data_IF_956565447348
#
_entry.id   IF_956565447348
#
_cell.length_a   1.000
_cell.length_b   1.000
_cell.length_c   1.000
_cell.angle_alpha   90.00
_cell.angle_beta   90.00
_cell.angle_gamma   90.00
#
_symmetry.space_group_name_H-M   'P 1'
#
loop_
_entity.id
_entity.type
_entity.pdbx_description
1 polymer ?
#
# COMPACT_ATOMS: atom_id res chain seq x y z
N UNK A 1 17.41 11.35 -6.62
CA UNK A 1 16.62 9.94 -5.77
C UNK A 1 17.05 9.04 -5.74
N UNK A 2 16.77 8.21 -4.33
CA UNK A 2 17.17 7.15 -3.41
C UNK A 2 16.63 6.00 -4.92
N UNK A 3 17.85 5.13 -4.34
CA UNK A 3 17.03 3.83 -5.49
C UNK A 3 16.03 3.67 -5.00
N UNK A 4 15.14 3.28 -4.06
CA UNK A 4 13.66 3.14 -3.17
C UNK A 4 12.91 4.38 -4.42
N UNK A 5 13.22 5.39 -4.40
CA UNK A 5 12.10 6.20 -5.26
C UNK A 5 12.22 5.98 -6.57
N UNK A 6 12.85 5.11 -7.38
CA UNK A 6 13.06 5.04 -8.37
C UNK A 6 12.69 4.16 -8.74
N UNK A 7 12.66 2.77 -7.72
CA UNK A 7 11.90 1.69 -7.99
C UNK A 7 9.87 1.61 -8.06
N UNK A 8 9.56 2.40 -6.76
CA UNK A 8 8.44 3.44 -6.39
C UNK A 8 8.06 3.32 -7.82
N UNK A 9 8.35 4.79 -8.18
CA UNK A 9 7.90 5.28 -9.59
C UNK A 9 8.00 4.56 -10.94
N UNK A 10 8.61 3.72 -11.02
CA UNK A 10 8.57 2.79 -11.90
C UNK A 10 6.94 2.09 -11.61
N UNK A 11 7.53 1.07 -10.20
CA UNK A 11 5.91 0.51 -10.42
C UNK A 11 4.47 1.31 -9.89
N UNK A 12 4.82 2.00 -9.68
CA UNK A 12 3.49 2.98 -9.86
C UNK A 12 2.94 3.15 -11.71
N UNK A 13 4.05 2.89 -12.26
CA UNK A 13 3.18 2.95 -13.69
C UNK A 13 3.28 1.86 -14.09
N UNK A 14 3.27 0.40 -13.01
CA UNK A 14 2.35 -0.84 -14.34
C UNK A 14 1.72 -0.93 -14.43
N UNK A 15 0.95 -1.22 -15.91
CA UNK A 15 -0.55 -1.41 -16.28
C UNK A 15 -1.06 -2.40 -15.51
N UNK A 16 -2.54 -2.33 -15.58
CA UNK A 16 -3.24 -3.51 -14.93
C UNK A 16 -3.37 -4.80 -15.75
N UNK A 17 -3.15 -5.80 -15.47
CA UNK A 17 -3.33 -7.04 -15.72
C UNK A 17 -4.54 -7.24 -16.19
N UNK A 18 -5.91 -7.02 -15.16
CA UNK A 18 -7.24 -7.11 -15.17
C UNK A 18 -7.83 -6.02 -14.34
N UNK A 19 -9.16 -6.14 -14.77
CA UNK A 19 -9.80 -4.72 -14.06
C UNK A 19 -10.19 -4.38 -12.70
N UNK A 20 -9.50 -6.06 -11.63
CA UNK A 20 -9.48 -5.85 -10.58
C UNK A 20 -7.98 -5.80 -9.92
N UNK A 21 -7.50 -5.88 -10.89
CA UNK A 21 -5.74 -5.42 -10.17
C UNK A 21 -5.91 -4.07 -9.31
N UNK A 22 -6.19 -2.64 -10.13
CA UNK A 22 -6.62 -1.90 -9.71
C UNK A 22 -7.19 -1.43 -8.43
N UNK A 23 -8.39 -2.52 -7.94
CA UNK A 23 -8.60 -2.38 -6.93
C UNK A 23 -7.67 -2.88 -5.86
N UNK A 24 -6.93 -3.85 -5.94
CA UNK A 24 -5.96 -5.13 -5.33
C UNK A 24 -4.61 -3.79 -5.02
N UNK A 25 -3.65 -2.96 -5.90
CA UNK A 25 -3.51 -1.98 -5.74
C UNK A 25 -3.62 -1.29 -4.66
N UNK A 26 -4.93 -0.34 -5.47
CA UNK A 26 -5.52 0.67 -4.16
C UNK A 26 -6.05 0.28 -2.91
N UNK A 27 -6.27 -1.36 -2.85
CA UNK A 27 -6.40 -1.40 -1.19
C UNK A 27 -5.18 -1.63 -0.40
N UNK A 28 -4.20 -2.36 -1.02
CA UNK A 28 -2.88 -2.55 -0.46
C UNK A 28 -2.22 -1.44 -0.13
N UNK A 29 -2.12 -0.34 -1.01
CA UNK A 29 -1.74 1.47 -0.89
C UNK A 29 -2.32 1.78 0.08
N UNK A 30 -3.83 2.44 0.46
CA UNK A 30 -4.69 2.69 1.61
C UNK A 30 -4.13 1.67 2.77
N UNK A 31 -3.74 0.28 3.01
CA UNK A 31 -3.30 -0.21 4.08
C UNK A 31 -1.86 -0.34 4.70
N UNK A 32 -1.48 0.05 3.99
CA UNK A 32 0.20 0.20 4.12
C UNK A 32 0.29 1.99 4.67
N UNK A 33 -0.03 2.55 3.55
CA UNK A 33 0.19 4.20 4.38
C UNK A 33 -0.66 4.89 4.53
N UNK A 34 -2.23 4.34 4.59
CA UNK A 34 -3.52 4.83 5.49
C UNK A 34 -3.81 5.13 6.84
N UNK A 35 -4.45 6.21 7.15
CA UNK A 35 -4.58 6.00 8.38
C UNK A 35 -6.18 6.73 8.27
N UNK A 36 -6.93 5.55 9.10
CA UNK A 36 -8.36 5.64 9.15
C UNK A 36 -8.44 6.44 11.01
N UNK A 37 -9.35 7.60 10.40
CA UNK A 37 -9.65 8.72 11.58
C UNK A 37 -11.23 8.33 11.77
N UNK A 38 -11.63 8.38 13.11
CA UNK A 38 -13.10 8.53 13.08
C UNK A 38 -13.59 10.09 13.80
N UNK A 39 -14.25 10.47 12.57
CA UNK A 39 -14.86 11.84 13.02
C UNK A 39 -16.34 12.24 13.59
N UNK A 40 -16.47 11.05 14.49
CA UNK A 40 -17.55 10.67 15.52
C UNK A 40 -18.93 10.10 14.90
N UNK A 41 -20.05 9.76 15.67
CA UNK A 41 -21.00 9.35 14.99
C UNK A 41 -20.87 8.36 13.94
N UNK A 42 -20.00 7.77 13.58
CA UNK A 42 -20.00 6.50 12.42
C UNK A 42 -19.54 7.28 11.02
N UNK A 43 -18.56 8.39 11.04
CA UNK A 43 -18.10 9.53 10.50
C UNK A 43 -16.49 9.12 10.01
N UNK A 44 -16.39 8.44 8.82
CA UNK A 44 -14.83 8.43 8.75
C UNK A 44 -13.64 9.05 8.11
N UNK A 45 -12.85 9.31 7.90
CA UNK A 45 -11.49 10.17 6.85
C UNK A 45 -10.56 10.00 6.88
N UNK A 46 -10.33 8.91 5.50
CA UNK A 46 -9.04 8.10 5.30
C UNK A 46 -8.41 9.48 4.90
N UNK A 47 -6.35 9.24 5.32
CA UNK A 47 -5.50 9.74 4.81
C UNK A 47 -4.29 9.13 4.55
N UNK A 48 -3.68 9.71 3.48
CA UNK A 48 -2.87 9.06 2.89
C UNK A 48 -1.48 9.85 2.87
N UNK A 49 -0.55 9.20 3.11
CA UNK A 49 1.02 10.36 3.19
C UNK A 49 1.83 9.40 2.45
N UNK A 50 2.53 10.30 1.55
CA UNK A 50 3.72 9.38 0.63
C UNK A 50 4.74 11.21 0.13
N UNK A 51 5.99 10.43 0.01
CA UNK A 51 7.26 11.50 -0.30
C UNK A 51 7.25 11.12 -1.91
N UNK A 52 6.72 10.47 -2.15
CA UNK A 52 6.73 9.95 -4.24
C UNK A 52 5.21 10.45 -4.47
N UNK A 53 5.76 11.59 -5.81
CA UNK A 53 4.47 12.11 -6.91
C UNK A 53 3.74 11.21 -7.46
N UNK A 54 4.51 10.46 -8.18
CA UNK A 54 3.75 9.03 -8.60
C UNK A 54 2.72 8.08 -7.61
N UNK A 55 3.50 7.94 -6.41
CA UNK A 55 2.44 7.55 -5.96
C UNK A 55 0.93 7.75 -5.40
N UNK A 56 1.68 9.45 -5.21
CA UNK A 56 0.07 10.12 -4.68
C UNK A 56 -0.84 9.98 -6.17
N UNK A 57 0.11 10.43 -7.48
CA UNK A 57 -1.14 10.53 -8.65
C UNK A 57 -1.72 8.86 -8.66
N UNK A 58 -1.01 8.06 -8.96
CA UNK A 58 -1.42 6.45 -8.46
C UNK A 58 -2.87 6.61 -7.65
N UNK A 59 -2.87 7.26 -6.15
CA UNK A 59 -3.71 7.36 -5.22
C UNK A 59 -5.11 8.13 -5.45
N UNK A 60 -4.96 8.97 -6.21
CA UNK A 60 -5.71 10.21 -6.43
C UNK A 60 -6.21 9.71 -7.49
N UNK A 61 -5.70 9.19 -9.01
CA UNK A 61 -6.27 8.82 -10.17
C UNK A 61 -7.20 7.51 -9.99
N UNK A 62 -6.70 6.02 -8.47
CA UNK A 62 -7.37 5.06 -8.57
C UNK A 62 -8.28 5.30 -7.86
N UNK A 63 -8.55 6.00 -6.90
CA UNK A 63 -9.59 6.74 -6.24
C UNK A 63 -10.54 7.23 -6.96
N UNK A 64 -10.47 8.39 -7.32
CA UNK A 64 -11.56 8.48 -8.68
C UNK A 64 -12.14 7.81 -9.36
N UNK A 65 -11.25 6.57 -10.44
CA UNK A 65 -11.45 5.94 -11.11
C UNK A 65 -12.28 4.80 -10.63
N UNK A 66 -12.12 3.91 -9.39
CA UNK A 66 -12.49 3.25 -9.00
C UNK A 66 -13.76 3.20 -7.78
N UNK A 67 -13.58 4.29 -7.23
CA UNK A 67 -14.52 4.61 -5.76
C UNK A 67 -15.28 5.56 -6.31
N UNK A 68 -14.82 5.94 -7.04
CA UNK A 68 -16.51 7.63 -7.03
C UNK A 68 -16.07 8.96 -6.59
N UNK A 69 -14.88 8.92 -5.05
CA UNK A 69 -15.29 9.06 -4.22
C UNK A 69 -14.00 10.70 -4.37
N UNK A 70 -14.34 12.21 -3.92
CA UNK A 70 -13.78 13.29 -3.83
C UNK A 70 -12.44 13.45 -3.07
N UNK A 71 -11.69 13.72 -3.57
CA UNK A 71 -10.30 13.47 -2.61
C UNK A 71 -9.78 15.22 -2.32
N UNK A 72 -8.86 15.38 -1.09
CA UNK A 72 -7.98 16.63 -0.81
C UNK A 72 -6.80 16.50 -1.20
N UNK A 73 -6.19 17.07 -1.59
CA UNK A 73 -4.95 17.49 -1.69
C UNK A 73 -4.47 18.16 -1.19
N UNK A 74 -2.99 17.87 -0.66
CA UNK A 74 -1.73 19.06 0.38
C UNK A 74 -0.72 18.22 -0.05
N UNK A 75 0.77 19.28 -0.19
CA UNK A 75 1.52 19.47 -0.30
C UNK A 75 2.18 19.99 0.82
N UNK A 76 3.32 19.59 1.85
CA UNK A 76 3.58 20.09 3.05
C UNK A 76 4.97 19.51 2.77
N UNK A 77 5.76 21.05 2.39
CA UNK A 77 7.30 21.00 2.46
C UNK A 77 8.01 20.62 4.15
N UNK A 78 8.76 19.85 4.65
CA UNK A 78 9.54 19.75 5.62
C UNK A 78 10.52 20.90 5.50
N UNK A 79 10.58 21.32 6.87
CA UNK A 79 12.18 22.69 6.93
C UNK A 79 13.36 22.02 6.87
N UNK A 80 13.17 21.23 7.44
CA UNK A 80 14.15 20.15 8.10
C UNK A 80 14.95 19.37 6.88
N UNK A 81 14.12 18.72 6.58
CA UNK A 81 14.78 17.92 5.31
C UNK A 81 14.49 18.07 4.12
N UNK A 82 14.35 18.96 3.59
CA UNK A 82 13.57 19.44 2.16
C UNK A 82 13.07 18.68 1.80
N UNK A 83 12.33 17.57 2.34
CA UNK A 83 11.40 16.78 1.18
C UNK A 83 9.86 17.19 1.42
N UNK A 84 9.21 16.61 0.23
CA UNK A 84 8.56 16.94 -0.27
C UNK A 84 6.97 15.93 0.20
N UNK A 85 5.98 16.04 1.39
CA UNK A 85 5.33 15.35 1.29
C UNK A 85 3.78 15.19 1.10
N UNK A 86 3.31 14.50 0.27
CA UNK A 86 2.05 14.57 -0.36
C UNK A 86 0.97 14.08 0.43
N UNK A 87 -0.39 14.65 1.08
CA UNK A 87 -1.38 14.46 1.83
C UNK A 87 -2.43 13.72 0.53
N UNK A 88 -2.53 12.82 0.89
CA UNK A 88 -4.45 12.73 0.30
C UNK A 88 -5.62 12.17 0.41
N UNK A 89 -6.38 12.79 1.12
CA UNK A 89 -7.24 12.84 1.91
C UNK A 89 -8.62 12.97 1.72
N UNK A 90 -9.40 11.57 1.55
CA UNK A 90 -10.84 11.14 1.49
C UNK A 90 -11.51 11.67 2.67
N UNK A 91 -12.24 12.96 2.63
CA UNK A 91 -13.17 13.14 3.56
C UNK A 91 -14.42 12.81 3.61
N UNK A 92 -14.81 12.72 4.68
CA UNK A 92 -16.25 12.31 4.98
C UNK A 92 -17.06 13.01 3.81
N UNK A 93 -17.95 11.63 3.33
CA UNK A 93 -18.53 11.90 2.20
C UNK A 93 -19.65 10.75 1.83
N UNK A 94 -20.67 10.52 1.47
CA UNK A 94 -21.33 9.72 0.60
C UNK A 94 -20.83 8.47 0.48
N UNK A 95 -21.40 7.22 0.44
CA UNK A 95 -20.25 6.01 0.16
C UNK A 95 -18.77 5.68 0.92
N UNK A 96 -18.23 6.64 1.23
CA UNK A 96 -16.85 6.21 2.10
C UNK A 96 -16.92 5.13 2.96
N UNK A 97 -18.14 4.50 3.58
CA UNK A 97 -18.13 3.63 4.50
C UNK A 97 -17.75 2.23 3.52
N UNK A 98 -18.28 2.32 2.17
CA UNK A 98 -19.00 1.37 1.62
C UNK A 98 -17.55 1.28 0.69
N UNK A 99 -16.87 2.02 0.30
CA UNK A 99 -15.59 2.26 -0.42
C UNK A 99 -14.48 1.36 0.91
N UNK A 100 -14.48 1.82 2.01
CA UNK A 100 -13.53 1.27 2.88
C UNK A 100 -14.00 -0.61 3.29
N UNK A 101 -15.21 -0.63 2.87
CA UNK A 101 -15.44 -2.17 2.86
C UNK A 101 -15.34 -2.81 1.30
N UNK A 102 -14.73 -2.34 0.56
CA UNK A 102 -14.66 -2.62 -0.82
C UNK A 102 -13.51 -2.84 -0.94
N UNK A 103 -12.31 -1.88 -0.13
CA UNK A 103 -11.04 -2.25 -0.02
C UNK A 103 -10.48 -2.98 1.15
N UNK A 104 -11.26 -3.83 1.53
CA UNK A 104 -10.97 -4.26 3.35
C UNK A 104 -10.15 -3.66 4.22
N UNK A 105 -10.52 -2.24 4.17
CA UNK A 105 -10.68 -1.69 5.68
C UNK A 105 -10.61 -2.11 6.60
N UNK A 106 -12.35 -2.27 6.27
CA UNK A 106 -13.48 -2.30 7.63
C UNK A 106 -14.18 -3.68 6.60
N UNK A 107 -15.09 -4.25 7.43
CA UNK A 107 -16.17 -5.68 7.01
C UNK A 107 -17.07 -4.75 7.23
N UNK A 108 -18.53 -5.79 6.85
CA UNK A 108 -19.64 -5.20 6.69
C UNK A 108 -19.95 -4.86 7.64
N UNK A 109 -20.22 -5.22 9.11
CA UNK A 109 -20.09 -4.35 10.21
C UNK A 109 -19.56 -3.51 11.07
N UNK A 110 -18.72 -3.35 9.95
CA UNK A 110 -17.89 -1.50 10.16
C UNK A 110 -16.46 -1.86 11.52
N UNK A 111 -15.81 -3.20 11.13
CA UNK A 111 -14.87 -3.49 12.21
C UNK A 111 -13.95 -3.16 11.32
N UNK A 112 -12.59 -3.31 12.34
CA UNK A 112 -11.58 -3.49 11.50
C UNK A 112 -10.91 -4.66 10.76
N UNK A 113 -10.72 -5.12 9.54
CA UNK A 113 -10.25 -6.34 9.14
C UNK A 113 -8.78 -6.01 9.54
N UNK A 114 -8.51 -7.28 9.87
CA UNK A 114 -7.03 -7.16 10.41
C UNK A 114 -5.86 -7.90 9.65
N UNK A 115 -6.21 -8.75 8.93
CA UNK A 115 -5.08 -9.17 7.30
C UNK A 115 -5.71 -8.96 6.05
N UNK A 116 -5.09 -9.21 5.46
CA UNK A 116 -5.18 -9.30 3.71
C UNK A 116 -6.39 -9.84 3.47
N UNK A 117 -7.56 -8.88 3.09
CA UNK A 117 -8.93 -9.38 2.78
C UNK A 117 -8.99 -10.66 1.10
N UNK A 118 -8.88 -11.29 1.74
CA UNK A 118 -9.33 -12.81 0.87
C UNK A 118 -9.69 -12.45 -0.66
N UNK A 119 -10.53 -11.78 -0.91
CA UNK A 119 -11.42 -11.01 -1.97
C UNK A 119 -11.02 -10.59 -2.99
N UNK A 120 -10.01 -9.37 -2.32
CA UNK A 120 -8.97 -8.79 -3.17
C UNK A 120 -8.01 -9.09 -3.69
N UNK A 121 -7.47 -10.27 -3.21
CA UNK A 121 -6.25 -11.20 -3.76
C UNK A 121 -6.20 -12.77 -4.11
N UNK A 122 -7.62 -12.72 -4.98
CA UNK A 122 -9.01 -14.12 -5.39
C UNK A 122 -7.77 -14.47 -6.58
N UNK A 123 -7.41 -13.51 -7.26
CA UNK A 123 -6.55 -13.86 -8.92
C UNK A 123 -5.47 -13.76 -8.57
N UNK A 124 -4.30 -14.56 -9.48
CA UNK A 124 -3.03 -14.90 -9.37
C UNK A 124 -2.30 -13.06 -9.49
N UNK A 125 -2.74 -12.16 -10.84
CA UNK A 125 -2.68 -11.20 -11.59
C UNK A 125 -2.85 -10.03 -10.16
N UNK A 126 -4.59 -10.08 -9.33
CA UNK A 126 -4.49 -9.65 -8.28
C UNK A 126 -3.49 -9.49 -7.34
N UNK A 127 -3.55 -10.88 -6.78
CA UNK A 127 -1.78 -10.70 -5.92
C UNK A 127 -0.88 -10.00 -5.94
N UNK A 128 -0.38 -10.14 -7.65
CA UNK A 128 0.90 -9.49 -7.36
C UNK A 128 0.81 -7.58 -7.68
N UNK A 129 -0.76 -7.18 -8.35
CA UNK A 129 -1.07 -6.17 -8.33
C UNK A 129 -1.53 -5.73 -6.74
N UNK A 130 -1.57 -6.24 -5.86
CA UNK A 130 -1.58 -6.21 -4.09
C UNK A 130 -0.43 -5.84 -3.27
N UNK A 131 0.18 -6.76 -3.94
CA UNK A 131 2.06 -6.71 -3.28
C UNK A 131 2.37 -5.43 -4.09
N UNK A 132 2.05 -5.08 -5.16
CA UNK A 132 3.31 -4.02 -5.91
C UNK A 132 2.36 -2.89 -5.08
N UNK A 133 1.32 -2.89 -4.48
CA UNK A 133 0.72 -1.80 -4.12
C UNK A 133 0.79 -1.59 -2.65
N UNK A 134 1.31 -2.70 -1.55
CA UNK A 134 1.83 -2.86 -0.41
C UNK A 134 3.74 -2.03 -0.64
N UNK A 135 4.60 -2.48 -1.57
CA UNK A 135 5.73 -1.47 -1.88
C UNK A 135 5.94 -0.56 -2.96
N UNK A 136 5.20 -0.14 -3.30
CA UNK A 136 4.78 1.41 -3.64
C UNK A 136 4.62 1.86 -2.69
N UNK A 137 3.92 1.52 -1.20
CA UNK A 137 3.02 2.60 -0.29
C UNK A 137 4.29 2.42 0.76
N UNK A 138 4.79 1.02 1.25
CA UNK A 138 5.68 1.40 2.71
C UNK A 138 7.05 0.51 2.19
N UNK A 139 7.34 -0.01 0.64
CA UNK A 139 8.48 -0.51 0.68
C UNK A 139 9.57 0.04 1.05
N UNK A 140 10.61 -0.38 1.05
CA UNK A 140 11.96 -0.08 0.81
C UNK A 140 13.30 -1.30 -0.03
N UNK A 141 13.79 -0.97 -0.75
CA UNK A 141 14.49 -1.43 -1.32
C UNK A 141 15.94 -0.81 -1.37
N UNK A 142 17.10 -1.95 -1.40
CA UNK A 142 18.23 -1.50 -0.85
C UNK A 142 18.99 -0.93 -2.46
N UNK A 143 20.42 0.01 -2.47
CA UNK A 143 20.68 -0.12 -3.81
C UNK A 143 21.35 -1.48 -4.10
N UNK A 144 21.38 -2.10 -5.32
CA UNK A 144 21.91 -3.54 -5.97
C UNK A 144 23.24 -3.27 -5.50
N UNK A 145 23.84 -2.14 -5.67
CA UNK A 145 25.53 -2.09 -5.81
C UNK A 145 26.05 -2.88 -4.42
N UNK A 146 25.13 -2.28 -3.27
CA UNK A 146 25.05 -3.01 -1.53
C UNK A 146 24.54 -4.20 -1.34
N UNK A 147 24.07 -3.98 -0.32
CA UNK A 147 23.69 -5.50 0.29
C UNK A 147 21.89 -5.80 -0.45
N UNK A 148 22.03 -6.58 -0.62
CA UNK A 148 20.23 -7.09 -1.17
C UNK A 148 19.23 -7.09 -0.21
N UNK A 149 18.76 -6.23 0.17
CA UNK A 149 17.50 -6.15 0.84
C UNK A 149 16.62 -5.24 0.57
N UNK A 150 14.88 -6.04 0.84
CA UNK A 150 14.20 -5.27 0.36
C UNK A 150 13.29 -5.66 1.61
N UNK A 151 12.24 -4.64 2.02
CA UNK A 151 11.50 -4.54 3.15
C UNK A 151 9.96 -3.82 2.77
N UNK A 152 9.04 -5.02 3.90
CA UNK A 152 7.59 -3.49 3.27
C UNK A 152 7.34 -3.18 5.23
N UNK A 153 7.41 -1.80 5.21
CA UNK A 153 6.89 -1.64 6.99
C UNK A 153 5.50 -1.86 6.68
N UNK A 154 5.18 -2.45 7.75
CA UNK A 154 3.25 -2.22 7.98
C UNK A 154 2.94 -2.54 9.26
N UNK A 155 1.89 -1.50 9.80
CA UNK A 155 1.24 -2.37 10.81
C UNK A 155 0.13 -3.53 10.71
N UNK A 156 0.57 -4.05 12.08
CA UNK A 156 -0.31 -5.01 12.57
C UNK A 156 0.37 -6.35 12.31
N UNK A 157 0.73 -7.56 13.03
CA UNK A 157 0.96 -8.71 12.96
C UNK A 157 0.83 -9.70 12.09
N UNK A 158 -0.90 -9.66 12.18
CA UNK A 158 -1.61 -10.59 11.02
C UNK A 158 -1.48 -9.86 9.80
N UNK A 159 -1.71 -8.91 9.86
CA UNK A 159 -1.32 -8.16 8.45
C UNK A 159 -0.09 -8.64 7.41
N UNK A 160 1.33 -8.49 8.58
CA UNK A 160 2.17 -8.80 8.46
C UNK A 160 2.41 -10.54 7.24
N UNK A 161 1.94 -10.89 8.56
CA UNK A 161 1.87 -12.87 8.07
C UNK A 161 1.09 -13.19 6.86
N UNK A 162 -0.08 -12.00 6.58
CA UNK A 162 -0.95 -12.05 5.37
C UNK A 162 -0.08 -11.91 4.02
N UNK A 163 0.79 -10.69 4.12
CA UNK A 163 1.79 -10.61 3.25
C UNK A 163 2.90 -11.62 2.84
N UNK A 164 3.55 -12.12 3.85
CA UNK A 164 4.06 -13.28 3.45
C UNK A 164 3.53 -14.90 3.12
N UNK A 165 2.17 -14.47 3.66
CA UNK A 165 1.23 -15.82 2.58
C UNK A 165 1.31 -15.63 1.58
N UNK A 166 1.26 -13.84 0.76
CA UNK A 166 0.90 -13.74 -0.32
C UNK A 166 2.40 -14.38 -1.17
N UNK A 167 3.60 -13.54 -0.67
CA UNK A 167 4.81 -13.56 -1.50
C UNK A 167 5.04 -15.21 -1.59
N UNK A 168 4.57 -15.87 -0.12
CA UNK A 168 5.28 -17.42 -0.43
C UNK A 168 4.26 -18.32 -1.68
N UNK A 169 2.91 -18.13 -2.14
CA UNK A 169 2.32 -18.33 -3.01
C UNK A 169 2.66 -17.74 -4.23
N UNK A 170 3.83 -17.02 -4.38
CA UNK A 170 4.14 -16.19 -5.56
C UNK A 170 5.54 -16.78 -5.89
N UNK A 171 5.51 -17.64 -4.78
CA UNK A 171 7.67 -18.46 -4.36
C UNK A 171 8.61 -17.65 -4.00
N UNK A 172 8.32 -16.25 -3.28
CA UNK A 172 9.05 -15.68 -2.37
C UNK A 172 8.59 -15.73 -1.03
N UNK A 173 10.22 -16.19 -0.23
CA UNK A 173 10.33 -16.50 0.96
C UNK A 173 10.05 -15.07 1.44
N UNK A 174 9.37 -14.63 2.14
CA UNK A 174 9.15 -13.27 2.91
C UNK A 174 9.54 -13.82 4.39
N UNK A 175 10.27 -12.95 5.19
CA UNK A 175 10.04 -13.27 7.04
C UNK A 175 9.66 -11.87 7.62
N UNK A 176 9.14 -12.23 8.94
CA UNK A 176 8.43 -10.84 9.29
C UNK A 176 9.46 -10.92 10.88
N UNK A 177 10.21 -9.63 10.49
CA UNK A 177 10.64 -8.86 11.99
C UNK A 177 9.44 -8.06 12.89
N UNK A 178 9.64 -8.34 13.97
CA UNK A 178 8.66 -7.29 14.67
C UNK A 178 9.38 -5.87 15.35
N UNK A 179 8.88 -5.07 14.62
CA UNK A 179 10.20 -3.40 15.45
C UNK A 179 9.08 -2.91 16.11
N UNK A 180 9.87 -1.74 17.05
CA UNK A 180 8.83 -1.19 17.80
C UNK A 180 7.64 -0.20 16.96
N UNK A 181 6.65 -0.76 17.73
CA UNK A 181 4.95 -0.26 16.66
C UNK A 181 4.68 -0.30 15.81
N UNK A 182 5.60 -1.41 14.59
CA UNK A 182 5.50 -1.92 13.78
C UNK A 182 5.90 -3.37 13.29
N UNK A 183 5.80 -3.48 12.32
CA UNK A 183 6.39 -4.92 11.32
C UNK A 183 6.98 -4.65 10.06
N UNK A 184 8.40 -5.42 9.79
CA UNK A 184 8.82 -5.24 8.55
C UNK A 184 9.06 -6.38 8.34
N UNK A 185 7.72 -6.78 6.78
CA UNK A 185 8.12 -8.08 6.06
C UNK A 185 9.59 -7.92 5.16
N UNK A 186 10.39 -8.88 5.00
CA UNK A 186 11.48 -8.78 4.40
C UNK A 186 12.09 -9.66 3.71
N UNK A 187 13.11 -9.78 2.53
CA UNK A 187 13.57 -10.60 1.54
C UNK A 187 14.61 -10.11 1.73
N UNK A 188 15.98 -11.12 1.77
CA UNK A 188 17.55 -11.20 1.81
C UNK A 188 17.66 -11.61 0.23
N UNK A 189 17.55 -12.55 -0.46
CA UNK A 189 17.62 -13.20 -1.76
C UNK A 189 17.68 -12.19 -2.49
N UNK A 190 19.03 -12.34 -3.22
CA UNK A 190 19.26 -11.51 -4.50
C UNK A 190 18.01 -12.20 -5.41
N UNK A 191 18.14 -13.50 -5.80
CA UNK A 191 17.04 -14.06 -7.17
C UNK A 191 15.59 -13.69 -6.60
N UNK A 192 14.53 -13.64 -5.00
CA UNK A 192 13.72 -13.82 -4.72
C UNK A 192 13.61 -11.68 -5.15
N UNK A 193 14.18 -10.74 -4.61
CA UNK A 193 14.31 -9.97 -5.04
C UNK A 193 13.82 -9.55 -6.48
N UNK A 194 14.53 -10.00 -7.44
CA UNK A 194 14.73 -9.76 -8.59
C UNK A 194 13.78 -10.32 -9.21
N UNK A 195 13.20 -11.42 -8.69
CA UNK A 195 11.95 -11.63 -9.23
C UNK A 195 10.75 -11.58 -8.55
N UNK A 196 10.46 -10.55 -8.08
CA UNK A 196 9.58 -9.52 -7.20
C UNK A 196 9.64 -8.86 -8.08
N UNK A 197 10.92 -7.92 -8.31
CA UNK A 197 11.00 -6.36 -9.20
C UNK A 197 10.91 -6.75 -10.46
N UNK A 198 10.45 -8.20 -11.33
CA UNK A 198 10.00 -8.27 -12.71
C UNK A 198 8.92 -8.06 -13.30
#
# INVERSE_FOLDING_TARGET
MSFTAEVRDELARCEPECEYCDLSTLAALTRVSGTLSLAGSGRYRLTVATETGAVARTMITLTHRILKLKTEFTVRKSVLHKVRNYLITLPDQPDLDKALVLLGILDRRGGLVAGVPRHIVARPCCRLAYIRGALIAGGFVADPRGDFHLEIAVQGEQYAKGLCDLLEQIGVHARVNARRGSFAVYIKSAEEIEQLLK
#
